data_IF_943147417449
#
_entry.id   IF_943147417449
#
_cell.length_a   1.000
_cell.length_b   1.000
_cell.length_c   1.000
_cell.angle_alpha   90.00
_cell.angle_beta   90.00
_cell.angle_gamma   90.00
#
_symmetry.space_group_name_H-M   'P 1'
#
loop_
_entity.id
_entity.type
_entity.pdbx_description
1 polymer ?
#
# COMPACT_ATOMS: atom_id res chain seq x y z
N UNK A 1 -12.14 11.55 20.87
CA UNK A 1 -10.92 10.47 20.48
C UNK A 1 -11.29 9.25 20.64
N UNK A 2 -10.25 8.37 20.23
CA UNK A 2 -10.61 6.64 20.33
C UNK A 2 -10.40 6.20 21.17
N UNK A 3 -11.65 5.39 21.54
CA UNK A 3 -10.78 4.41 23.27
C UNK A 3 -9.81 2.86 22.59
N UNK A 4 -8.59 3.79 22.65
CA UNK A 4 -7.72 2.55 22.62
C UNK A 4 -7.97 0.96 23.54
N UNK A 5 -8.21 1.49 24.36
CA UNK A 5 -8.75 0.32 25.58
C UNK A 5 -9.54 -0.35 25.00
N UNK A 6 -10.62 0.23 24.22
CA UNK A 6 -11.68 -1.01 23.93
C UNK A 6 -11.16 -1.49 22.73
N UNK A 7 -10.49 -1.23 21.58
CA UNK A 7 -10.02 -1.29 20.31
C UNK A 7 -9.32 -2.75 20.43
N UNK A 8 -8.52 -2.77 21.24
CA UNK A 8 -7.15 -3.19 21.71
C UNK A 8 -7.82 -4.89 21.99
N UNK A 9 -9.32 -4.99 22.30
CA UNK A 9 -9.70 -6.21 23.14
C UNK A 9 -10.49 -6.92 21.42
N UNK A 10 -10.27 -5.77 20.16
CA UNK A 10 -11.07 -6.85 19.17
C UNK A 10 -9.32 -7.67 18.94
N UNK A 11 -8.37 -7.66 19.22
CA UNK A 11 -7.16 -7.80 18.80
C UNK A 11 -6.24 -9.18 19.49
N UNK A 12 -6.66 -10.46 19.26
CA UNK A 12 -6.75 -11.87 20.03
C UNK A 12 -4.98 -11.95 20.44
N UNK A 13 -4.15 -11.47 19.75
CA UNK A 13 -2.77 -11.31 19.69
C UNK A 13 -2.15 -10.82 20.77
N UNK A 14 -2.43 -9.11 21.29
CA UNK A 14 -2.54 -8.79 22.31
C UNK A 14 -3.03 -9.13 23.23
N UNK A 15 -3.36 -10.51 23.52
CA UNK A 15 -3.57 -10.88 24.89
C UNK A 15 -2.99 -11.97 25.53
N UNK A 16 -1.77 -12.10 24.08
CA UNK A 16 -0.50 -12.64 24.61
C UNK A 16 0.52 -12.52 25.52
N UNK A 17 0.58 -13.29 26.45
CA UNK A 17 1.77 -12.83 27.52
C UNK A 17 3.25 -14.02 27.42
N UNK A 18 4.33 -13.63 26.35
CA UNK A 18 5.73 -13.75 26.42
C UNK A 18 6.64 -13.58 27.38
N UNK A 19 7.25 -14.69 28.07
CA UNK A 19 7.89 -15.03 29.39
C UNK A 19 7.36 -13.60 30.64
N UNK A 20 6.41 -13.95 30.58
CA UNK A 20 5.44 -13.33 31.74
C UNK A 20 5.17 -12.13 31.62
N UNK A 21 5.32 -11.94 30.53
CA UNK A 21 5.10 -9.88 30.14
C UNK A 21 4.22 -9.82 28.94
N UNK A 22 3.17 -9.16 28.85
CA UNK A 22 2.30 -8.56 28.35
C UNK A 22 3.37 -8.24 26.53
N UNK A 23 2.36 -8.59 25.71
CA UNK A 23 2.62 -8.21 24.69
C UNK A 23 2.56 -7.04 23.81
N UNK A 24 3.55 -6.06 23.72
CA UNK A 24 3.74 -4.26 23.27
C UNK A 24 4.52 -4.67 21.72
N UNK A 25 3.17 -4.64 20.56
CA UNK A 25 3.48 -4.75 19.51
C UNK A 25 3.22 -3.73 18.78
N UNK A 26 4.93 -2.88 18.72
CA UNK A 26 4.84 -1.41 17.35
C UNK A 26 6.16 -1.73 16.40
N UNK A 27 5.66 -2.77 15.67
CA UNK A 27 6.05 -3.23 14.45
C UNK A 27 5.10 -3.58 13.34
N UNK A 28 3.86 -2.46 13.38
CA UNK A 28 2.51 -2.79 12.47
C UNK A 28 3.40 -1.78 10.88
N UNK A 29 4.43 -1.44 11.27
CA UNK A 29 4.67 -0.81 9.69
C UNK A 29 5.24 -1.96 8.97
N UNK A 30 5.41 -3.25 9.77
CA UNK A 30 6.05 -4.13 8.61
C UNK A 30 4.42 -4.88 8.14
N UNK A 31 4.12 -5.41 9.31
CA UNK A 31 2.60 -5.98 9.41
C UNK A 31 2.05 -5.87 10.46
N UNK A 32 0.50 -5.14 10.10
CA UNK A 32 -0.79 -5.07 11.34
C UNK A 32 -0.74 -6.17 11.77
N UNK A 33 -1.06 -6.52 13.18
CA UNK A 33 -2.26 -7.17 13.69
C UNK A 33 -3.62 -7.04 13.00
N UNK A 34 -4.10 -8.45 13.19
CA UNK A 34 -5.91 -9.05 12.49
C UNK A 34 -6.72 -8.67 13.79
N UNK A 35 -7.74 -7.97 13.73
CA UNK A 35 -8.98 -8.04 14.63
C UNK A 35 -9.98 -9.01 14.25
N UNK A 36 -10.23 -9.78 15.45
CA UNK A 36 -11.15 -10.78 15.14
C UNK A 36 -12.42 -10.92 14.32
N UNK A 37 -12.47 -9.81 13.55
CA UNK A 37 -13.46 -9.46 12.43
C UNK A 37 -12.96 -10.16 11.35
N UNK A 38 -11.75 -9.66 11.10
CA UNK A 38 -11.28 -10.20 9.82
C UNK A 38 -10.97 -12.10 10.08
N UNK A 39 -10.32 -12.11 11.44
CA UNK A 39 -9.94 -13.73 11.40
C UNK A 39 -11.76 -14.52 10.99
N UNK A 40 -12.59 -13.66 11.43
CA UNK A 40 -13.44 -14.55 11.79
C UNK A 40 -14.33 -14.62 10.64
N UNK A 41 -14.01 -14.03 9.65
CA UNK A 41 -14.62 -13.55 8.05
C UNK A 41 -14.24 -14.48 7.02
N UNK A 42 -12.00 -14.67 6.84
CA UNK A 42 -11.67 -15.86 6.56
C UNK A 42 -12.14 -17.28 7.02
N UNK A 43 -12.59 -17.30 8.34
CA UNK A 43 -12.83 -19.28 8.49
C UNK A 43 -14.63 -18.95 8.25
N UNK A 44 -14.74 -17.54 7.79
CA UNK A 44 -16.58 -18.24 7.55
C UNK A 44 -16.29 -18.50 5.80
N UNK A 45 -15.45 -17.99 4.96
CA UNK A 45 -15.27 -18.61 3.90
C UNK A 45 -14.92 -19.87 3.84
N UNK A 46 -13.74 -20.54 4.55
CA UNK A 46 -13.55 -21.70 4.45
C UNK A 46 -14.91 -22.92 4.73
N UNK A 47 -15.69 -22.59 5.91
CA UNK A 47 -16.50 -23.34 6.84
C UNK A 47 -17.93 -23.20 6.06
N UNK A 48 -18.49 -22.40 5.39
CA UNK A 48 -19.70 -21.89 4.81
C UNK A 48 -19.88 -21.79 3.89
N UNK A 49 -18.78 -21.02 2.52
CA UNK A 49 -19.03 -21.14 1.03
C UNK A 49 -17.70 -21.14 0.39
N UNK A 50 -16.50 -22.44 0.87
CA UNK A 50 -15.46 -22.40 0.21
C UNK A 50 -15.56 -23.00 -1.03
N UNK A 51 -16.12 -22.32 -2.37
CA UNK A 51 -15.97 -22.46 -3.20
C UNK A 51 -15.06 -21.85 -4.18
N UNK A 52 -14.71 -22.29 -5.81
CA UNK A 52 -14.33 -21.40 -6.91
C UNK A 52 -15.45 -20.54 -7.06
N UNK A 53 -14.72 -19.50 -7.51
CA UNK A 53 -15.56 -18.04 -8.11
C UNK A 53 -16.25 -18.00 -9.66
N UNK A 54 -17.11 -17.27 -10.02
CA UNK A 54 -17.47 -16.96 -11.55
C UNK A 54 -17.65 -18.07 -12.17
N UNK A 55 -17.15 -19.15 -12.29
CA UNK A 55 -17.93 -20.51 -13.39
C UNK A 55 -19.20 -21.24 -12.50
N UNK A 56 -18.89 -21.06 -11.63
CA UNK A 56 -20.15 -21.99 -10.46
C UNK A 56 -21.15 -21.55 -10.52
N UNK A 57 -22.53 -22.71 -11.53
CA UNK A 57 -23.95 -22.30 -11.26
C UNK A 57 -24.23 -22.57 -10.05
N UNK A 58 -23.68 -23.02 -9.02
CA UNK A 58 -24.63 -23.09 -7.71
C UNK A 58 -23.63 -22.48 -6.70
N UNK A 59 -24.76 -22.83 -5.62
CA UNK A 59 -25.29 -21.46 -4.49
C UNK A 59 -24.03 -20.85 -4.02
N UNK A 60 -22.98 -21.96 -3.53
CA UNK A 60 -21.77 -21.54 -2.74
C UNK A 60 -20.92 -21.13 -3.60
N UNK A 61 -21.22 -21.37 -4.92
CA UNK A 61 -20.05 -20.81 -6.00
C UNK A 61 -20.15 -18.93 -5.98
N UNK A 62 -21.91 -18.65 -6.40
CA UNK A 62 -22.38 -17.72 -6.52
C UNK A 62 -22.04 -16.84 -4.85
N UNK A 63 -22.72 -17.03 -4.13
CA UNK A 63 -21.73 -16.76 -2.51
C UNK A 63 -20.58 -16.09 -2.56
N UNK A 64 -19.63 -16.85 -2.71
CA UNK A 64 -18.34 -17.22 -2.90
C UNK A 64 -18.01 -15.68 -4.23
N UNK A 65 -18.64 -15.58 -5.16
CA UNK A 65 -18.73 -14.70 -6.10
C UNK A 65 -18.90 -13.50 -5.34
N UNK A 66 -19.98 -13.15 -5.03
CA UNK A 66 -20.91 -11.97 -4.62
C UNK A 66 -20.01 -11.39 -3.38
N UNK A 67 -19.05 -12.50 -2.04
CA UNK A 67 -18.45 -11.60 -1.29
C UNK A 67 -17.06 -11.36 -1.90
N UNK A 68 -16.47 -11.98 -3.00
CA UNK A 68 -15.41 -11.42 -3.61
C UNK A 68 -15.67 -9.72 -4.11
N UNK A 69 -16.53 -9.94 -5.19
CA UNK A 69 -16.79 -8.73 -5.79
C UNK A 69 -17.23 -7.29 -4.92
N UNK A 70 -18.28 -8.15 -3.60
CA UNK A 70 -18.09 -6.81 -2.85
C UNK A 70 -17.66 -6.19 -1.78
N UNK A 71 -15.94 -7.12 -1.52
CA UNK A 71 -14.93 -6.64 -1.40
C UNK A 71 -13.87 -5.75 -1.97
N UNK A 72 -14.32 -5.89 -3.77
CA UNK A 72 -13.42 -5.28 -4.63
C UNK A 72 -14.46 -3.56 -4.42
N UNK A 73 -15.88 -3.64 -4.04
CA UNK A 73 -16.56 -2.63 -4.11
C UNK A 73 -16.32 -1.61 -2.92
N UNK A 74 -15.93 -2.28 -2.00
CA UNK A 74 -15.41 -1.53 -0.42
C UNK A 74 -14.38 -1.20 -0.62
N UNK A 75 -13.45 -1.65 -0.88
CA UNK A 75 -11.84 -1.37 -1.60
C UNK A 75 -12.09 0.25 -2.08
N UNK A 76 -13.10 -0.39 -3.63
CA UNK A 76 -13.06 1.05 -4.02
C UNK A 76 -13.99 2.07 -3.53
N UNK A 77 -14.60 1.66 -2.85
CA UNK A 77 -15.20 2.92 -1.59
C UNK A 77 -14.33 3.20 -0.93
N UNK A 78 -13.73 2.58 -0.36
CA UNK A 78 -12.74 2.93 1.02
C UNK A 78 -11.64 4.26 0.60
N UNK A 79 -11.06 3.93 -1.10
CA UNK A 79 -10.11 5.02 -1.50
C UNK A 79 -10.85 5.99 -2.82
N UNK A 80 -12.38 6.06 -2.45
CA UNK A 80 -12.92 6.90 -3.34
C UNK A 80 -12.55 6.14 -5.02
N UNK A 81 -12.51 5.19 -5.53
CA UNK A 81 -12.50 4.98 -6.90
C UNK A 81 -13.81 5.45 -7.48
N UNK A 82 -13.41 5.67 -8.28
CA UNK A 82 -14.53 6.06 -9.62
C UNK A 82 -15.82 5.25 -9.74
N UNK A 83 -15.36 3.62 -9.85
CA UNK A 83 -16.06 2.13 -9.64
C UNK A 83 -14.74 1.50 -9.56
N UNK A 84 -15.74 -0.09 -9.20
CA UNK A 84 -14.96 -1.21 -8.47
C UNK A 84 -14.34 -1.53 -9.85
N UNK A 85 -14.07 -1.65 -10.81
CA UNK A 85 -13.34 -1.97 -12.26
C UNK A 85 -12.23 -1.62 -11.96
N UNK A 86 -11.73 -0.42 -11.46
CA UNK A 86 -10.62 0.26 -11.09
C UNK A 86 -9.65 -0.33 -10.33
N UNK A 87 -9.96 -1.06 -9.39
CA UNK A 87 -9.45 -1.92 -8.20
C UNK A 87 -9.22 -3.60 -8.99
N UNK A 88 -7.69 -3.75 -8.88
CA UNK A 88 -7.47 -5.24 -9.21
C UNK A 88 -6.36 -5.55 -8.22
N UNK A 89 -6.96 -6.98 -7.69
CA UNK A 89 -6.54 -7.74 -6.58
C UNK A 89 -5.40 -8.36 -7.07
N UNK A 90 -4.28 -8.19 -6.03
CA UNK A 90 -2.73 -8.40 -6.27
C UNK A 90 -2.10 -9.35 -4.97
N UNK A 91 -1.39 -10.46 -4.79
CA UNK A 91 -0.42 -10.85 -3.94
C UNK A 91 -0.05 -9.84 -2.49
N UNK A 92 0.00 -8.67 -3.56
CA UNK A 92 0.75 -7.45 -2.11
C UNK A 92 1.13 -6.16 -2.94
N UNK A 93 1.47 -4.66 -2.61
CA UNK A 93 2.48 -3.45 -3.52
C UNK A 93 2.92 -4.35 -4.35
N UNK A 94 4.28 -4.93 -4.03
CA UNK A 94 5.41 -5.50 -4.76
C UNK A 94 4.65 -5.63 -6.47
N UNK A 95 3.33 -7.10 -6.12
CA UNK A 95 2.85 -7.57 -7.24
C UNK A 95 2.49 -6.06 -7.99
N UNK A 96 1.77 -5.26 -7.56
CA UNK A 96 0.83 -4.51 -8.00
C UNK A 96 1.67 -2.91 -8.22
N UNK A 97 2.99 -2.81 -8.37
CA UNK A 97 3.76 -2.03 -8.72
C UNK A 97 4.33 -2.48 -9.93
N UNK A 98 4.76 -4.08 -9.69
CA UNK A 98 5.38 -4.98 -10.88
C UNK A 98 4.86 -5.06 -12.22
N UNK A 99 3.32 -5.14 -11.55
CA UNK A 99 2.48 -5.02 -12.96
C UNK A 99 2.22 -3.92 -13.54
N UNK A 100 1.67 -2.90 -13.28
CA UNK A 100 2.45 -1.61 -14.00
C UNK A 100 3.52 -0.95 -14.82
N UNK A 101 4.84 -1.82 -14.29
CA UNK A 101 6.22 -1.71 -14.59
C UNK A 101 6.15 -2.60 -15.56
N UNK A 102 5.53 -4.12 -15.80
CA UNK A 102 5.59 -4.98 -16.49
C UNK A 102 4.35 -4.89 -18.01
N UNK A 103 3.74 -4.23 -17.57
CA UNK A 103 2.37 -4.26 -18.55
C UNK A 103 2.18 -2.76 -19.00
N UNK A 104 2.04 -1.55 -18.62
CA UNK A 104 2.40 0.01 -18.96
C UNK A 104 3.88 -0.38 -19.48
N UNK A 105 4.95 0.20 -18.48
CA UNK A 105 6.42 0.10 -18.46
C UNK A 105 7.14 -0.36 -19.85
N UNK A 106 6.60 -1.43 -20.10
CA UNK A 106 7.52 -2.32 -21.49
C UNK A 106 6.72 -1.62 -22.58
N UNK A 107 5.34 -1.58 -22.49
CA UNK A 107 4.63 -1.17 -23.67
C UNK A 107 5.04 0.30 -24.17
N UNK A 108 4.44 0.99 -23.23
CA UNK A 108 5.09 2.55 -23.27
C UNK A 108 6.24 3.64 -23.09
N UNK A 109 7.04 2.46 -22.67
CA UNK A 109 8.91 3.70 -22.02
C UNK A 109 9.55 2.92 -23.53
N UNK A 110 10.67 3.94 -23.35
CA UNK A 110 11.26 3.65 -24.88
C UNK A 110 12.52 4.05 -24.49
N UNK A 111 13.78 4.28 -24.75
CA UNK A 111 15.08 4.13 -24.86
C UNK A 111 15.51 6.34 -25.05
N UNK A 112 15.92 6.73 -24.19
CA UNK A 112 15.37 8.25 -23.92
C UNK A 112 14.49 8.83 -22.42
N UNK A 113 13.47 8.07 -22.64
CA UNK A 113 12.15 8.18 -21.48
C UNK A 113 12.79 8.35 -20.16
N UNK A 114 12.64 9.37 -19.52
CA UNK A 114 13.06 9.03 -17.98
C UNK A 114 11.89 8.97 -17.10
N UNK A 115 12.35 7.46 -15.99
CA UNK A 115 11.68 7.59 -15.02
C UNK A 115 11.98 8.51 -13.21
N UNK A 116 11.33 9.09 -12.69
CA UNK A 116 11.62 9.48 -11.56
C UNK A 116 10.99 8.81 -10.50
N UNK A 117 12.01 8.20 -8.97
CA UNK A 117 11.44 7.57 -7.97
C UNK A 117 12.51 8.53 -6.58
N UNK A 118 11.87 8.60 -5.82
CA UNK A 118 12.37 9.25 -4.42
C UNK A 118 13.20 8.29 -4.09
N UNK A 119 14.22 8.77 -2.95
CA UNK A 119 14.98 8.03 -2.81
C UNK A 119 14.89 7.20 -1.14
N UNK A 120 13.31 8.09 -0.98
CA UNK A 120 12.56 7.34 0.71
C UNK A 120 11.95 6.31 -0.59
N UNK A 121 11.60 5.62 -1.09
CA UNK A 121 10.73 4.61 -1.75
C UNK A 121 11.17 3.05 -1.29
N UNK A 122 9.86 2.42 -0.79
CA UNK A 122 10.38 0.74 -0.63
C UNK A 122 11.23 0.57 -1.14
N UNK A 123 11.94 -0.79 -1.81
CA UNK A 123 12.42 -1.50 -2.54
C UNK A 123 11.55 -1.88 -3.74
N UNK A 124 10.42 -1.94 -3.11
CA UNK A 124 8.94 -2.77 -4.00
C UNK A 124 8.59 -1.29 -5.22
N UNK A 125 9.10 0.08 -4.97
CA UNK A 125 8.76 0.86 -5.53
C UNK A 125 10.49 1.56 -6.38
N UNK A 126 11.04 1.22 -6.24
CA UNK A 126 12.25 1.62 -6.60
C UNK A 126 13.25 0.71 -7.61
N UNK A 127 13.30 -0.48 -7.24
CA UNK A 127 14.00 -1.63 -7.84
C UNK A 127 13.02 -1.90 -9.52
N UNK A 128 11.67 -1.99 -9.52
CA UNK A 128 11.24 -2.51 -10.65
C UNK A 128 11.25 -1.31 -11.71
N UNK A 129 11.48 -0.42 -11.40
CA UNK A 129 12.06 1.26 -12.55
C UNK A 129 13.19 1.02 -12.27
N UNK A 130 14.15 1.16 -11.43
CA UNK A 130 15.86 0.76 -11.85
C UNK A 130 15.97 -0.12 -12.86
N UNK A 131 15.32 -1.84 -12.53
CA UNK A 131 15.79 -2.69 -13.78
C UNK A 131 14.70 -2.27 -14.73
N UNK A 132 13.98 -1.81 -15.31
CA UNK A 132 13.06 -1.09 -16.46
C UNK A 132 13.90 -0.16 -17.05
N UNK A 133 14.16 0.91 -16.45
CA UNK A 133 15.37 2.18 -16.67
C UNK A 133 16.67 1.04 -17.66
N UNK A 134 17.55 0.07 -16.47
CA UNK A 134 18.40 -0.85 -17.25
C UNK A 134 18.09 -1.41 -18.59
N UNK A 135 16.80 -2.71 -18.55
CA UNK A 135 16.50 -3.15 -19.66
C UNK A 135 16.13 -1.85 -20.82
N UNK A 136 15.63 -0.86 -20.88
CA UNK A 136 14.96 -0.08 -21.70
C UNK A 136 16.21 1.25 -22.18
N UNK A 137 16.77 1.56 -21.44
CA UNK A 137 17.93 2.39 -21.38
C UNK A 137 17.08 4.11 -21.35
N UNK A 138 16.23 3.82 -20.43
CA UNK A 138 15.73 4.79 -20.00
C UNK A 138 16.76 5.51 -19.02
N UNK A 139 16.16 7.12 -18.56
CA UNK A 139 17.33 7.79 -17.71
C UNK A 139 16.36 7.48 -16.49
N UNK A 140 17.22 6.98 -15.50
CA UNK A 140 16.95 7.02 -14.26
C UNK A 140 17.00 7.65 -13.42
N UNK A 141 16.20 8.56 -12.48
CA UNK A 141 16.30 9.94 -11.76
C UNK A 141 15.78 9.62 -10.32
N UNK A 142 16.97 10.20 -9.72
CA UNK A 142 16.09 9.76 -8.00
C UNK A 142 16.16 11.26 -7.03
N UNK A 143 14.62 11.31 -7.29
CA UNK A 143 15.07 13.06 -6.10
C UNK A 143 14.95 12.43 -4.22
N UNK A 144 16.01 13.13 -4.28
CA UNK A 144 16.96 12.97 -3.15
C UNK A 144 16.09 14.01 -1.99
N UNK A 145 16.25 13.68 -0.57
CA UNK A 145 15.55 14.47 0.43
C UNK A 145 16.46 15.99 0.85
N UNK A 146 15.51 16.68 1.64
CA UNK A 146 15.90 18.20 2.50
C UNK A 146 16.57 17.34 3.87
N UNK A 147 17.20 17.98 4.84
CA UNK A 147 18.40 17.77 5.81
C UNK A 147 17.30 17.03 7.11
N UNK A 148 15.44 17.84 6.78
CA UNK A 148 14.14 16.85 8.01
C UNK A 148 13.66 16.27 7.28
N UNK A 149 14.16 15.95 6.09
CA UNK A 149 13.75 14.24 5.59
C UNK A 149 12.43 14.73 4.92
N UNK A 150 12.49 15.59 4.40
CA UNK A 150 11.18 15.76 3.39
C UNK A 150 11.74 16.50 1.79
N UNK A 151 10.76 16.13 0.91
CA UNK A 151 10.85 16.48 -0.39
C UNK A 151 10.78 18.14 -1.02
N UNK A 152 12.17 18.43 -1.13
CA UNK A 152 12.12 19.65 -1.82
C UNK A 152 11.02 19.73 -2.76
N UNK A 153 9.70 20.60 -2.89
CA UNK A 153 9.11 20.47 -4.01
C UNK A 153 9.43 22.00 -4.52
N UNK A 154 10.00 22.57 -4.40
CA UNK A 154 10.66 23.66 -5.42
C UNK A 154 11.89 23.00 -6.22
N UNK A 155 12.17 22.04 -5.96
CA UNK A 155 13.57 21.26 -7.12
C UNK A 155 12.17 19.85 -8.00
N UNK A 156 11.14 19.88 -7.62
CA UNK A 156 10.56 19.29 -8.81
C UNK A 156 10.50 19.43 -10.10
N UNK A 157 10.16 20.55 -10.74
CA UNK A 157 10.85 21.40 -12.23
C UNK A 157 12.28 20.47 -12.63
N UNK A 158 13.14 20.12 -11.78
CA UNK A 158 14.65 19.91 -12.53
C UNK A 158 14.66 18.15 -12.76
N UNK A 159 13.25 17.70 -12.16
CA UNK A 159 12.90 16.35 -11.93
C UNK A 159 12.35 15.90 -13.47
N UNK A 160 10.80 16.77 -13.34
CA UNK A 160 9.47 16.24 -14.04
C UNK A 160 10.17 17.29 -15.85
N UNK A 161 10.38 16.39 -16.76
CA UNK A 161 10.46 17.44 -17.94
C UNK A 161 9.81 16.52 -19.01
N UNK A 162 9.86 17.00 -20.36
CA UNK A 162 9.15 16.48 -21.01
C UNK A 162 9.44 14.98 -21.73
N UNK A 163 10.83 14.15 -21.11
CA UNK A 163 10.89 13.31 -21.37
C UNK A 163 10.48 12.24 -20.41
N UNK A 164 9.37 13.05 -19.25
CA UNK A 164 9.69 12.17 -17.78
C UNK A 164 8.19 11.74 -17.82
N UNK A 165 8.18 10.30 -17.93
CA UNK A 165 7.05 9.53 -18.76
C UNK A 165 6.02 8.93 -17.40
N UNK A 166 6.99 8.67 -16.08
CA UNK A 166 6.85 8.37 -15.07
C UNK A 166 7.58 8.91 -13.67
N UNK A 167 6.45 9.33 -12.41
CA UNK A 167 6.59 9.21 -11.35
C UNK A 167 6.69 8.60 -10.47
N UNK A 168 7.44 7.60 -10.07
CA UNK A 168 6.84 6.98 -8.61
C UNK A 168 7.34 7.08 -7.58
N UNK A 169 5.98 7.80 -6.66
CA UNK A 169 6.67 8.03 -5.22
C UNK A 169 5.60 7.42 -3.91
N UNK A 170 6.90 7.22 -2.78
CA UNK A 170 5.43 6.80 -2.03
C UNK A 170 4.73 8.15 -0.84
N UNK A 171 3.75 7.94 -0.34
CA UNK A 171 2.72 8.90 0.37
C UNK A 171 3.13 8.97 1.70
N UNK A 172 3.95 7.83 2.54
CA UNK A 172 4.34 8.08 3.55
C UNK A 172 5.01 6.92 3.79
N UNK A 173 6.21 7.29 3.87
CA UNK A 173 7.56 6.83 4.02
C UNK A 173 7.48 5.43 5.39
N UNK A 174 7.77 4.19 4.90
CA UNK A 174 7.82 3.59 5.75
C UNK A 174 9.33 3.16 6.76
N UNK A 175 10.24 3.97 6.52
CA UNK A 175 11.42 4.42 7.45
C UNK A 175 11.33 5.66 7.95
N UNK A 176 10.91 6.58 7.90
CA UNK A 176 11.12 7.93 8.31
C UNK A 176 9.87 8.66 8.65
N UNK A 177 8.64 7.93 8.47
CA UNK A 177 7.45 8.45 8.55
C UNK A 177 6.98 9.53 8.21
N UNK A 178 8.01 10.07 7.20
CA UNK A 178 7.33 11.49 6.27
C UNK A 178 6.14 11.14 5.35
N UNK A 179 5.33 11.82 5.12
CA UNK A 179 4.08 12.17 4.66
C UNK A 179 4.15 12.85 3.76
N UNK A 180 3.95 12.62 2.70
CA UNK A 180 4.70 13.82 1.19
C UNK A 180 3.25 14.14 0.63
N UNK A 181 3.05 15.38 0.44
CA UNK A 181 1.73 16.44 -0.01
C UNK A 181 1.57 15.75 -1.50
N UNK A 182 0.87 14.66 -1.76
CA UNK A 182 0.93 14.09 -3.19
C UNK A 182 -0.18 14.67 -3.72
N UNK A 183 -1.33 15.28 -3.35
CA UNK A 183 -1.95 16.31 -4.09
C UNK A 183 -1.15 16.96 -4.62
N UNK A 184 -0.57 17.76 -4.08
CA UNK A 184 0.27 18.88 -4.52
C UNK A 184 1.27 18.37 -5.71
N UNK A 185 2.04 17.56 -4.94
CA UNK A 185 3.07 16.91 -6.35
C UNK A 185 2.16 16.47 -7.53
N UNK A 186 1.20 15.86 -7.32
CA UNK A 186 0.77 15.40 -8.20
C UNK A 186 0.37 16.70 -9.53
N UNK A 187 -0.76 17.39 -8.87
CA UNK A 187 -0.78 18.65 -9.53
C UNK A 187 0.62 19.69 -10.21
N UNK A 188 1.44 19.40 -9.31
CA UNK A 188 2.57 20.15 -10.06
C UNK A 188 3.20 19.64 -11.37
N UNK A 189 3.35 18.40 -11.05
CA UNK A 189 3.57 17.27 -12.22
C UNK A 189 3.09 17.26 -13.26
N UNK A 190 1.81 17.22 -13.12
CA UNK A 190 0.50 17.60 -14.48
C UNK A 190 0.94 19.26 -14.53
N UNK A 191 0.84 20.05 -14.11
CA UNK A 191 1.23 21.38 -14.94
C UNK A 191 2.57 21.41 -15.78
N UNK A 192 3.88 20.49 -15.59
CA UNK A 192 4.84 20.31 -15.56
C UNK A 192 5.41 19.82 -17.10
N UNK A 193 4.16 18.44 -16.77
CA UNK A 193 3.72 17.66 -18.16
C UNK A 193 2.61 17.08 -17.44
N UNK A 194 1.74 17.39 -18.45
CA UNK A 194 0.47 16.44 -18.56
C UNK A 194 0.69 15.07 -18.60
N UNK A 195 1.89 14.59 -19.68
CA UNK A 195 1.88 13.62 -20.27
C UNK A 195 2.46 12.33 -19.22
N UNK A 196 3.03 13.10 -18.02
CA UNK A 196 3.86 12.13 -17.23
C UNK A 196 2.95 11.81 -16.27
N UNK A 197 2.91 10.17 -16.10
CA UNK A 197 1.97 9.38 -15.18
C UNK A 197 2.48 9.17 -13.48
N UNK A 198 2.01 9.59 -12.96
CA UNK A 198 2.24 9.59 -11.20
C UNK A 198 1.34 8.39 -10.52
N UNK A 199 2.47 7.15 -10.45
CA UNK A 199 2.36 5.69 -9.59
C UNK A 199 2.22 6.27 -8.15
N UNK A 200 1.65 5.93 -7.06
CA UNK A 200 1.41 6.04 -5.43
C UNK A 200 1.84 4.86 -4.77
N UNK A 201 2.67 4.85 -4.24
CA UNK A 201 2.76 3.76 -3.18
C UNK A 201 2.08 4.16 -1.47
N UNK A 202 0.93 3.60 -1.85
CA UNK A 202 0.27 3.95 -0.57
C UNK A 202 0.04 2.77 0.80
N UNK A 203 1.30 2.14 0.97
CA UNK A 203 0.99 0.62 1.35
C UNK A 203 1.39 1.42 2.90
N UNK A 204 1.84 2.37 3.39
CA UNK A 204 1.60 3.55 4.53
C UNK A 204 0.86 4.32 4.50
N UNK A 205 -0.10 4.69 3.98
CA UNK A 205 -0.99 5.60 3.67
C UNK A 205 -2.27 5.14 4.22
N UNK A 206 -2.66 4.37 3.43
CA UNK A 206 -4.40 3.60 3.24
C UNK A 206 -4.65 3.11 4.56
N UNK A 207 -3.68 2.40 5.27
CA UNK A 207 -3.79 1.76 7.28
C UNK A 207 -4.31 3.52 7.92
N UNK A 208 -3.38 3.95 7.66
CA UNK A 208 -3.47 5.54 8.76
C UNK A 208 -3.88 7.00 8.96
N UNK A 209 -4.67 7.35 7.43
CA UNK A 209 -5.45 8.23 6.93
C UNK A 209 -6.02 8.14 5.94
N UNK A 210 -7.22 8.74 5.89
CA UNK A 210 -7.93 9.16 4.49
C UNK A 210 -6.78 8.83 3.39
N UNK A 211 -7.69 8.25 2.24
CA UNK A 211 -6.70 8.53 0.98
C UNK A 211 -8.34 8.51 -0.03
N UNK A 212 -7.74 9.24 -1.24
CA UNK A 212 -8.42 9.85 -1.84
C UNK A 212 -8.14 9.80 -3.90
N UNK A 213 -8.10 8.54 -4.15
CA UNK A 213 -7.51 8.95 -5.51
C UNK A 213 -7.63 9.48 -6.60
N UNK A 214 -9.16 10.50 -6.73
CA UNK A 214 -9.88 11.24 -7.03
C UNK A 214 -9.33 12.49 -6.95
N UNK A 215 -9.23 12.72 -5.69
CA UNK A 215 -8.71 14.23 -5.15
C UNK A 215 -7.29 14.44 -5.26
N UNK A 216 -6.23 13.19 -4.79
CA UNK A 216 -5.12 13.00 -5.14
C UNK A 216 -4.56 13.24 -7.05
N UNK A 217 -5.62 12.98 -7.53
CA UNK A 217 -5.65 12.93 -9.32
C UNK A 217 -4.25 12.13 -9.50
N UNK A 218 -3.83 10.99 -9.05
CA UNK A 218 -2.95 10.01 -9.06
C UNK A 218 -3.36 9.27 -10.50
N UNK A 219 -2.52 8.48 -11.05
CA UNK A 219 -3.07 7.51 -12.09
C UNK A 219 -2.77 5.97 -11.74
N UNK A 220 -2.32 5.97 -10.88
CA UNK A 220 -2.04 4.28 -10.41
C UNK A 220 -1.40 4.62 -8.54
N UNK A 221 -2.90 3.46 -7.96
CA UNK A 221 -2.53 3.78 -6.54
C UNK A 221 -2.17 2.09 -5.72
N UNK A 222 -1.09 1.97 -5.21
CA UNK A 222 -0.91 0.22 -5.19
C UNK A 222 -0.83 0.32 -2.86
N UNK A 223 -1.13 -0.88 -2.56
CA UNK A 223 -1.09 -1.19 -1.22
C UNK A 223 -1.51 -2.60 -0.42
N UNK A 224 -1.29 -2.70 0.56
CA UNK A 224 -1.28 -4.27 0.80
C UNK A 224 -2.32 -4.28 2.00
N UNK A 225 -2.91 -5.52 2.08
CA UNK A 225 -3.89 -6.17 2.77
C UNK A 225 -3.52 -6.02 4.31
N UNK A 226 -2.37 -6.83 4.34
CA UNK A 226 -1.80 -7.03 5.45
C UNK A 226 -0.81 -5.77 6.46
N UNK A 227 -0.85 -4.33 5.96
CA UNK A 227 -0.80 -3.13 6.50
C UNK A 227 -1.72 -2.60 7.16
N UNK A 228 -2.94 -3.01 7.00
CA UNK A 228 -4.34 -2.26 6.85
C UNK A 228 -5.34 -3.30 7.89
N UNK A 229 -4.94 -3.71 8.56
CA UNK A 229 -5.40 -5.20 9.69
C UNK A 229 -5.99 -6.53 8.57
N UNK A 230 -6.36 -6.45 7.60
CA UNK A 230 -5.94 -7.33 6.66
C UNK A 230 -5.03 -8.63 6.36
N UNK A 231 -5.42 -9.66 5.54
CA UNK A 231 -5.00 -10.96 5.87
C UNK A 231 -3.30 -10.82 4.72
N UNK A 232 -2.51 -11.13 5.00
CA UNK A 232 -1.47 -11.58 3.89
C UNK A 232 -1.42 -12.31 2.96
N UNK A 233 -1.16 -12.32 1.41
CA UNK A 233 -1.03 -12.47 0.31
C UNK A 233 -2.31 -11.75 -0.20
N UNK A 234 -2.54 -11.03 -0.17
CA UNK A 234 -3.77 -9.69 -0.87
C UNK A 234 -3.03 -8.50 -0.69
N UNK A 235 -3.16 -7.28 -1.85
CA UNK A 235 -3.04 -6.28 -2.30
C UNK A 235 -4.19 -5.79 -3.45
N UNK A 236 -3.13 -4.69 -3.31
CA UNK A 236 -4.07 -3.81 -4.25
C UNK A 236 -3.50 -3.42 -5.24
N UNK A 237 -3.89 -3.21 -6.76
CA UNK A 237 -4.11 -2.04 -7.81
C UNK A 237 -4.71 -1.18 -7.96
N UNK A 238 -4.84 0.19 -7.66
CA UNK A 238 -6.01 0.86 -8.07
C UNK A 238 -4.78 1.29 -9.38
N UNK A 239 -5.94 1.80 -10.36
CA UNK A 239 -5.61 2.37 -11.90
C UNK A 239 -6.84 3.25 -12.43
N UNK A 240 -6.60 4.41 -12.94
CA UNK A 240 -7.30 4.67 -13.92
C UNK A 240 -8.18 4.00 -14.86
N UNK A 241 -9.34 4.03 -15.18
CA UNK A 241 -9.98 2.66 -15.97
C UNK A 241 -9.21 3.08 -17.50
N UNK A 242 -9.15 3.64 -18.29
CA UNK A 242 -8.62 4.34 -19.41
C UNK A 242 -7.19 3.29 -19.59
N UNK A 243 -6.37 3.96 -18.63
CA UNK A 243 -5.27 3.16 -18.40
C UNK A 243 -5.21 2.14 -17.98
N UNK A 244 -5.75 1.28 -17.36
CA UNK A 244 -6.06 -0.46 -16.94
C UNK A 244 -6.51 -0.67 -18.17
N UNK A 245 -7.71 -0.47 -19.22
CA UNK A 245 -8.02 -0.79 -20.71
C UNK A 245 -7.07 -1.06 -21.09
N UNK A 246 -5.96 -0.13 -21.98
CA UNK A 246 -5.00 -0.38 -22.63
C UNK A 246 -4.22 -1.00 -22.23
N UNK A 247 -4.00 -1.07 -20.86
CA UNK A 247 -2.72 -1.82 -20.00
C UNK A 247 -2.53 -3.31 -20.87
N UNK A 248 -1.72 -4.68 -21.36
CA UNK A 248 -1.68 -5.92 -21.68
C UNK A 248 -1.97 -6.55 -20.54
N UNK A 249 -2.23 -7.88 -20.55
CA UNK A 249 -2.71 -8.51 -19.09
C UNK A 249 -1.02 -8.73 -18.70
N UNK A 250 -1.02 -9.24 -17.77
CA UNK A 250 0.41 -9.17 -16.81
C UNK A 250 0.71 -10.73 -16.51
N UNK A 251 -0.24 -11.47 -16.33
CA UNK A 251 0.04 -13.24 -15.83
C UNK A 251 -1.29 -13.70 -17.34
N UNK A 252 -0.51 -14.83 -17.59
CA UNK A 252 -1.72 -15.39 -18.20
C UNK A 252 -2.06 -17.08 -17.78
N UNK A 253 -3.65 -17.49 -17.75
CA UNK A 253 -3.64 -18.71 -17.51
C UNK A 253 -5.45 -18.22 -17.37
N UNK A 254 -6.35 -19.15 -16.83
CA UNK A 254 -7.45 -18.96 -16.34
C UNK A 254 -8.18 -17.99 -15.87
N UNK A 255 -9.34 -17.87 -15.79
CA UNK A 255 -10.23 -16.68 -15.73
C UNK A 255 -10.27 -15.15 -16.02
N UNK A 256 -8.98 -15.29 -16.93
CA UNK A 256 -8.23 -13.60 -17.13
C UNK A 256 -8.46 -13.61 -18.81
N UNK A 257 -9.10 -14.65 -19.18
CA UNK A 257 -9.73 -14.91 -20.48
C UNK A 257 -11.83 -15.41 -20.56
N UNK A 258 -11.71 -14.65 -21.98
CA UNK A 258 -13.22 -14.58 -22.47
C UNK A 258 -13.51 -15.76 -23.40
N UNK A 259 -12.31 -15.89 -24.39
CA UNK A 259 -12.43 -16.96 -25.68
C UNK A 259 -10.91 -17.66 -25.99
N UNK A 260 -10.92 -18.74 -25.86
CA UNK A 260 -9.43 -19.48 -25.92
C UNK A 260 -9.80 -20.21 -27.85
N UNK A 261 -8.79 -19.79 -28.69
CA UNK A 261 -9.18 -20.58 -29.65
C UNK A 261 -7.19 -20.73 -30.24
N UNK A 262 -7.01 -22.02 -30.83
CA UNK A 262 -5.68 -22.19 -31.45
C UNK A 262 -4.52 -21.24 -31.72
N UNK A 263 -5.48 -20.46 -32.58
CA UNK A 263 -4.59 -19.07 -32.96
C UNK A 263 -4.61 -17.52 -31.86
N UNK A 264 -5.62 -17.60 -30.69
CA UNK A 264 -5.91 -16.60 -30.71
C UNK A 264 -6.77 -16.94 -29.34
N UNK A 265 -6.09 -15.46 -28.53
CA UNK A 265 -6.96 -15.39 -27.09
C UNK A 265 -7.83 -14.36 -26.87
N UNK A 266 -9.14 -14.02 -26.99
CA UNK A 266 -9.60 -13.18 -26.10
C UNK A 266 -9.41 -12.59 -24.86
N UNK A 267 -9.05 -11.42 -24.42
CA UNK A 267 -8.92 -11.43 -22.85
C UNK A 267 -10.51 -11.01 -22.39
N UNK A 268 -10.43 -11.50 -20.76
CA UNK A 268 -11.30 -10.46 -20.10
C UNK A 268 -11.28 -9.20 -20.24
N UNK A 269 -11.85 -8.30 -20.11
CA UNK A 269 -12.17 -6.61 -19.20
C UNK A 269 -11.41 -6.38 -18.16
N UNK A 270 -11.50 -5.27 -17.86
CA UNK A 270 -10.81 -4.82 -16.11
C UNK A 270 -11.55 -5.23 -15.55
N UNK A 271 -11.64 -5.78 -14.25
CA UNK A 271 -10.32 -5.48 -13.70
C UNK A 271 -10.22 -7.21 -14.12
N UNK A 272 -10.72 -7.90 -14.53
CA UNK A 272 -10.25 -9.77 -14.36
C UNK A 272 -9.08 -10.22 -15.47
N UNK A 273 -8.64 -8.98 -16.17
CA UNK A 273 -7.85 -9.43 -17.47
C UNK A 273 -6.40 -9.61 -16.06
N UNK A 274 -6.37 -8.56 -15.31
CA UNK A 274 -4.89 -9.20 -14.24
C UNK A 274 -5.01 -9.60 -13.47
N UNK A 275 -6.50 -10.46 -13.45
CA UNK A 275 -6.64 -11.87 -12.19
C UNK A 275 -6.45 -13.27 -12.50
N UNK A 276 -4.68 -13.87 -13.26
CA UNK A 276 -4.90 -15.00 -13.67
C UNK A 276 -5.08 -16.11 -12.61
N UNK A 277 -5.93 -17.22 -13.14
CA UNK A 277 -6.01 -18.46 -12.35
C UNK A 277 -7.18 -17.96 -10.95
N UNK A 278 -7.29 -19.12 -10.07
CA UNK A 278 -8.04 -18.84 -9.00
C UNK A 278 -7.39 -18.09 -8.01
N UNK A 279 -8.10 -16.82 -7.44
CA UNK A 279 -7.65 -15.57 -6.52
C UNK A 279 -7.47 -16.00 -5.31
N UNK A 280 -7.18 -15.50 -4.27
CA UNK A 280 -7.01 -15.64 -3.29
C UNK A 280 -8.19 -15.01 -2.48
N UNK A 281 -9.55 -15.82 -2.50
CA UNK A 281 -10.63 -15.32 -2.23
C UNK A 281 -10.70 -15.45 -0.62
N UNK A 282 -10.62 -16.27 0.21
CA UNK A 282 -10.52 -15.72 1.58
C UNK A 282 -9.60 -14.71 2.34
N UNK A 283 -8.42 -14.26 1.27
CA UNK A 283 -7.56 -12.94 1.54
C UNK A 283 -8.33 -11.67 1.15
N UNK A 284 -9.16 -12.03 0.24
CA UNK A 284 -10.34 -10.76 -0.62
C UNK A 284 -11.22 -10.87 0.45
N UNK A 285 -12.10 -11.95 0.97
CA UNK A 285 -13.35 -11.38 2.10
C UNK A 285 -12.77 -10.80 2.96
N UNK A 286 -11.25 -11.01 3.73
CA UNK A 286 -11.03 -10.69 4.97
C UNK A 286 -10.58 -9.17 4.93
N UNK A 287 -9.75 -8.72 3.34
CA UNK A 287 -9.60 -7.49 2.88
C UNK A 287 -10.58 -6.83 3.58
N UNK A 288 -12.17 -7.44 2.74
CA UNK A 288 -13.12 -6.32 3.21
C UNK A 288 -13.90 -6.21 4.22
N UNK A 289 -13.46 -7.20 5.17
CA UNK A 289 -13.72 -6.97 6.52
C UNK A 289 -12.81 -6.19 6.98
N UNK A 290 -11.69 -6.07 6.51
CA UNK A 290 -10.81 -4.68 7.34
C UNK A 290 -10.95 -3.49 6.87
N UNK A 291 -11.27 -3.28 5.77
CA UNK A 291 -11.85 -2.13 5.05
C UNK A 291 -13.37 -1.93 6.05
N UNK A 292 -14.34 -2.83 6.05
CA UNK A 292 -15.71 -2.11 7.06
C UNK A 292 -14.92 -1.89 8.63
N UNK A 293 -13.79 -2.65 9.21
CA UNK A 293 -13.30 -2.15 10.87
C UNK A 293 -12.65 -0.37 10.75
N UNK A 294 -11.94 -0.51 9.71
CA UNK A 294 -11.44 0.49 9.74
C UNK A 294 -12.32 1.56 9.15
N UNK A 295 -13.52 1.85 8.30
CA UNK A 295 -14.58 3.01 8.01
C UNK A 295 -15.09 3.02 9.72
N UNK A 296 -15.59 1.94 10.10
CA UNK A 296 -15.92 1.85 11.08
C UNK A 296 -15.68 2.70 12.37
N UNK A 297 -14.08 2.26 12.43
CA UNK A 297 -13.28 3.44 13.17
C UNK A 297 -13.22 5.31 12.89
N UNK A 298 -13.43 5.15 11.42
CA UNK A 298 -13.19 6.28 11.17
C UNK A 298 -11.70 6.84 10.56
N UNK A 299 -11.63 7.16 9.49
CA UNK A 299 -10.25 7.15 9.17
C UNK A 299 -9.51 8.51 9.74
N UNK A 300 -10.33 9.62 9.53
CA UNK A 300 -9.98 11.27 10.29
C UNK A 300 -9.58 10.66 11.56
N UNK A 301 -10.31 10.08 12.02
CA UNK A 301 -10.04 9.37 14.10
C UNK A 301 -8.71 8.31 14.03
N UNK A 302 -8.24 7.69 13.25
CA UNK A 302 -7.61 7.21 13.05
C UNK A 302 -6.16 7.99 12.80
N UNK A 303 -6.17 8.68 12.00
CA UNK A 303 -5.32 9.77 11.75
C UNK A 303 -4.86 10.80 12.91
N UNK A 304 -5.72 11.16 13.22
CA UNK A 304 -5.85 12.24 14.64
C UNK A 304 -5.09 11.35 15.93
N UNK A 305 -5.29 10.44 16.22
CA UNK A 305 -5.42 9.21 17.10
C UNK A 305 -3.38 8.98 16.99
N UNK A 306 -3.18 8.92 15.52
CA UNK A 306 -1.88 8.12 15.62
C UNK A 306 -1.03 9.87 15.52
N UNK A 307 -1.27 10.69 15.30
CA UNK A 307 -0.82 11.90 15.36
C UNK A 307 -0.53 12.78 16.88
N UNK A 308 -1.94 12.27 17.65
CA UNK A 308 -0.94 12.26 19.19
C UNK A 308 -0.41 11.42 19.97
N UNK A 309 -0.31 10.03 19.58
CA UNK A 309 0.73 9.25 19.83
C UNK A 309 1.62 9.67 19.71
N UNK A 310 2.16 10.12 18.55
CA UNK A 310 2.95 10.52 17.52
C UNK A 310 3.86 11.65 18.09
N UNK A 311 3.22 12.59 17.94
CA UNK A 311 3.68 13.81 19.01
C UNK A 311 4.20 13.58 20.72
N UNK A 312 3.55 12.76 21.30
CA UNK A 312 3.52 12.04 22.68
C UNK A 312 5.23 11.51 22.48
N UNK A 313 4.95 10.51 21.58
CA UNK A 313 6.35 9.60 21.60
C UNK A 313 7.54 10.67 20.70
N UNK A 314 7.82 11.43 20.02
CA UNK A 314 8.96 12.50 19.65
C UNK A 314 8.68 13.43 20.86
N UNK A 315 7.75 13.76 21.45
CA UNK A 315 8.29 14.57 22.78
C UNK A 315 9.64 13.90 23.87
N UNK A 316 8.87 12.45 24.07
CA UNK A 316 9.53 11.72 25.10
C UNK A 316 10.67 10.95 24.56
N UNK A 317 10.81 10.19 23.39
CA UNK A 317 12.09 10.12 22.66
C UNK A 317 13.30 11.53 22.93
N UNK A 318 12.94 12.50 22.55
CA UNK A 318 14.24 13.61 22.37
C UNK A 318 14.70 14.24 24.02
N UNK A 319 14.05 13.36 24.89
CA UNK A 319 14.58 13.37 26.17
C UNK A 319 15.47 12.61 26.76
N UNK A 320 15.67 11.23 25.81
CA UNK A 320 16.42 10.03 25.96
C UNK A 320 18.43 10.67 25.27
N UNK A 321 18.59 10.37 26.22
CA UNK A 321 20.11 10.94 26.22
C UNK A 321 20.68 10.13 25.21
N UNK A 322 21.48 10.70 23.98
CA UNK A 322 22.09 9.91 22.62
C UNK A 322 21.05 9.46 21.84
N UNK A 323 19.43 9.19 22.06
CA UNK A 323 19.11 9.52 21.02
C UNK A 323 18.92 10.46 20.03
N UNK A 324 19.12 10.08 18.78
CA UNK A 324 18.68 11.08 17.51
C UNK A 324 17.73 10.71 16.68
N UNK A 325 16.30 11.25 16.36
CA UNK A 325 15.42 10.93 15.99
C UNK A 325 15.69 11.56 14.35
N UNK A 326 14.94 10.83 13.48
CA UNK A 326 15.23 10.44 11.56
C UNK A 326 13.66 11.00 11.32
N UNK A 327 13.59 11.91 10.47
CA UNK A 327 12.50 12.20 9.91
C UNK A 327 12.04 13.63 9.96
N UNK A 328 10.75 14.47 9.62
CA UNK A 328 10.15 15.48 10.33
C UNK A 328 9.98 15.34 11.94
N UNK A 329 9.73 17.01 12.13
CA UNK A 329 9.92 16.67 13.97
C UNK A 329 7.82 17.24 14.09
N UNK A 330 7.56 17.77 12.59
CA UNK A 330 6.14 18.32 12.71
C UNK A 330 5.31 17.32 12.18
N UNK A 331 4.34 17.18 12.96
CA UNK A 331 3.38 16.00 13.17
C UNK A 331 2.66 15.67 11.79
N UNK A 332 2.18 16.87 11.54
CA UNK A 332 1.50 17.29 10.14
C UNK A 332 2.07 16.90 9.38
N UNK A 333 3.13 16.55 9.27
CA UNK A 333 4.24 15.67 7.81
C UNK A 333 4.50 14.51 8.53
N UNK A 334 4.76 13.94 9.60
CA UNK A 334 4.86 12.65 10.21
C UNK A 334 3.58 11.85 10.66
N UNK A 335 3.75 10.37 9.74
CA UNK A 335 2.88 9.27 10.25
C UNK A 335 3.17 8.45 11.13
N UNK A 336 2.64 7.85 11.56
CA UNK A 336 3.18 6.81 13.18
C UNK A 336 4.42 6.02 13.36
N UNK A 337 5.32 6.07 11.87
CA UNK A 337 6.77 5.27 12.04
C UNK A 337 7.90 6.19 12.66
N UNK A 338 8.25 6.29 13.47
CA UNK A 338 9.43 7.27 14.00
C UNK A 338 10.78 6.26 13.89
N UNK A 339 11.71 6.66 13.42
CA UNK A 339 13.48 6.11 13.17
C UNK A 339 14.17 7.02 13.90
N UNK A 340 14.80 6.39 14.43
CA UNK A 340 16.04 6.93 15.35
C UNK A 340 17.36 6.25 15.27
N UNK A 341 18.06 6.62 15.75
CA UNK A 341 19.69 6.30 16.20
C UNK A 341 20.00 6.24 17.72
N UNK A 342 20.61 5.89 18.16
CA UNK A 342 21.16 5.34 19.68
C UNK A 342 22.70 5.65 19.63
N UNK A 343 23.50 6.52 20.11
CA UNK A 343 24.86 6.73 20.24
C UNK A 343 25.30 5.49 20.65
N UNK A 344 26.33 4.78 20.28
CA UNK A 344 27.73 3.76 20.76
C UNK A 344 26.55 2.76 20.70
N UNK A 345 25.19 2.25 20.14
CA UNK A 345 24.35 1.23 20.17
C UNK A 345 24.21 1.17 18.89
N UNK A 346 24.17 -0.81 18.90
CA UNK A 346 23.62 -1.17 17.12
C UNK A 346 22.01 -0.71 16.96
N UNK A 347 21.73 -1.11 16.45
CA UNK A 347 19.96 -0.49 16.21
C UNK A 347 19.31 -2.46 16.36
N UNK A 348 20.31 -3.83 16.16
CA UNK A 348 20.08 -4.85 16.25
C UNK A 348 20.22 -5.09 17.63
N UNK A 349 20.70 -4.49 18.40
CA UNK A 349 21.25 -4.32 19.86
C UNK A 349 19.93 -4.13 21.19
N UNK A 350 19.37 -2.61 20.47
CA UNK A 350 18.28 -1.83 20.97
C UNK A 350 17.12 -2.80 20.44
N UNK A 351 16.72 -3.24 19.56
CA UNK A 351 15.65 -4.10 19.28
C UNK A 351 15.90 -5.55 20.44
N UNK A 352 16.99 -6.10 20.39
CA UNK A 352 16.99 -7.07 21.10
C UNK A 352 16.82 -7.18 22.74
N UNK A 353 17.57 -6.07 22.98
CA UNK A 353 17.46 -5.59 24.61
C UNK A 353 15.72 -5.60 25.06
N UNK A 354 15.11 -4.67 24.09
CA UNK A 354 13.46 -4.48 24.17
C UNK A 354 12.63 -5.65 24.28
N UNK A 355 13.23 -6.30 23.07
CA UNK A 355 12.15 -7.82 23.34
C UNK A 355 12.21 -8.28 24.96
N UNK A 356 13.57 -8.35 25.49
CA UNK A 356 13.66 -8.76 26.71
C UNK A 356 12.34 -8.31 27.64
N UNK A 357 12.13 -7.82 27.59
CA UNK A 357 10.90 -6.53 27.86
C UNK A 357 9.37 -6.96 27.10
N UNK A 358 9.41 -7.82 25.91
CA UNK A 358 7.93 -8.09 25.19
C UNK A 358 8.33 -6.78 24.41
N UNK A 359 9.31 -6.08 24.18
CA UNK A 359 8.44 -4.55 23.13
C UNK A 359 9.35 -5.20 22.01
N UNK A 360 7.96 -5.21 20.76
CA UNK A 360 8.86 -5.36 19.36
C UNK A 360 8.77 -4.19 18.76
N UNK A 361 10.20 -3.74 18.26
CA UNK A 361 10.60 -2.91 17.34
C UNK A 361 11.33 -4.03 16.15
N UNK A 362 11.83 -2.89 14.87
CA UNK A 362 12.54 -3.25 13.95
C UNK A 362 13.71 -2.13 13.92
#
# INVERSE_FOLDING_TARGET
MMDASAIQKDFPQLRRHVRGKPLIYLDSTATSLKPTAVINKINEYYTKYSANIFRGIYKISEEATAQYEDARTRVAQFIHASKPEEVVFTRNTSEAINLVAYTWGRSNLKRGDAVVVTIMEHHSNFVPWQQMAKEKGLEFRVWGLDKDGTLNLKKLDTFITRRTKLLAITAVSNVIGTINPVKTIVGTVKKLNPNCLVLVDAAQAVPHMPVDVQDWGADFLAFSGHKMLGPTGIGVLWGRFELLEEMPPFLFGGDMIREVHVGETIFNGVPHKFEAGTPHIAGTTGLGAAVDYLTALGMDAVRAHEEAITAYALKNLSKVKGIRIIGPHDTAYHGGVIAFTMDHIHPHDVAQILDQDNICIR
#
